data_IF_710637233813
#
_entry.id   IF_710637233813
#
_cell.length_a   1.000
_cell.length_b   1.000
_cell.length_c   1.000
_cell.angle_alpha   90.00
_cell.angle_beta   90.00
_cell.angle_gamma   90.00
#
_symmetry.space_group_name_H-M   'P 1'
#
loop_
_entity.id
_entity.type
_entity.pdbx_description
1 polymer ?
#
# COMPACT_ATOMS: atom_id res chain seq x y z
N UNK A 1 -14.19 12.65 -11.57
CA UNK A 1 -14.80 11.37 -11.99
C UNK A 1 -15.50 10.99 -11.06
N UNK A 2 -16.58 9.67 -10.43
CA UNK A 2 -17.05 9.16 -9.66
C UNK A 2 -16.08 8.65 -8.90
N UNK A 3 -16.37 9.02 -7.04
CA UNK A 3 -15.36 7.97 -6.40
C UNK A 3 -15.52 6.21 -6.33
N UNK A 4 -13.86 6.08 -6.28
CA UNK A 4 -14.20 4.37 -6.30
C UNK A 4 -13.40 3.47 -5.03
N UNK A 5 -14.12 2.62 -4.71
CA UNK A 5 -14.27 1.85 -3.88
C UNK A 5 -13.07 0.72 -3.90
N UNK A 6 -11.70 0.28 -2.92
CA UNK A 6 -11.26 -0.72 -3.57
C UNK A 6 -11.09 -1.51 -2.05
N UNK A 7 -10.91 -2.98 -2.22
CA UNK A 7 -10.79 -3.95 -1.11
C UNK A 7 -9.44 -4.19 -1.00
N UNK A 8 -8.90 -3.92 0.06
CA UNK A 8 -7.30 -4.25 0.37
C UNK A 8 -7.52 -5.46 1.36
N UNK A 9 -6.78 -6.30 1.10
CA UNK A 9 -6.36 -7.42 2.19
C UNK A 9 -4.73 -8.15 1.79
N UNK A 10 -4.23 -8.56 3.28
CA UNK A 10 -3.05 -8.75 3.29
C UNK A 10 -2.55 -10.43 2.88
N UNK A 11 -1.78 -10.75 2.36
CA UNK A 11 -1.26 -11.95 2.09
C UNK A 11 -2.35 -13.33 2.11
N UNK A 12 -2.30 -13.38 3.78
CA UNK A 12 -3.09 -14.59 4.48
C UNK A 12 -4.73 -14.32 4.41
N UNK A 13 -5.20 -13.23 4.23
CA UNK A 13 -6.44 -12.48 4.24
C UNK A 13 -6.64 -12.44 5.79
N UNK A 14 -6.00 -12.54 6.84
CA UNK A 14 -5.87 -11.88 8.09
C UNK A 14 -6.56 -10.46 8.45
N UNK A 15 -6.42 -9.83 7.64
CA UNK A 15 -6.65 -8.14 7.60
C UNK A 15 -6.97 -7.96 6.27
N UNK A 16 -8.44 -7.57 6.30
CA UNK A 16 -9.19 -6.81 5.26
C UNK A 16 -9.43 -5.22 5.29
N UNK A 17 -9.51 -4.43 4.46
CA UNK A 17 -10.64 -3.01 4.78
C UNK A 17 -10.62 -2.85 3.34
N UNK A 18 -11.17 -2.01 3.27
CA UNK A 18 -11.93 -1.17 2.22
C UNK A 18 -11.69 0.40 2.23
N UNK A 19 -11.51 1.19 1.18
CA UNK A 19 -11.52 2.45 0.85
C UNK A 19 -11.96 3.17 -0.27
N UNK A 20 -12.30 4.27 0.44
CA UNK A 20 -13.01 4.86 -1.18
C UNK A 20 -12.02 6.05 -1.32
N UNK A 21 -11.38 6.02 -2.33
CA UNK A 21 -10.72 7.32 -3.09
C UNK A 21 -11.62 8.30 -4.15
N UNK A 22 -11.51 9.62 -4.26
CA UNK A 22 -12.43 10.98 -4.72
C UNK A 22 -12.29 10.02 -6.18
N UNK A 23 -11.22 9.66 -6.86
CA UNK A 23 -11.11 9.14 -8.26
C UNK A 23 -10.89 7.77 -8.37
N UNK A 24 -10.49 6.87 -9.72
CA UNK A 24 -9.85 5.96 -9.49
C UNK A 24 -8.50 5.94 -9.72
N UNK A 25 -7.64 4.70 -9.46
CA UNK A 25 -6.17 4.49 -9.78
C UNK A 25 -6.26 4.76 -10.87
N UNK A 26 -4.83 5.29 -11.56
CA UNK A 26 -4.27 5.09 -12.60
C UNK A 26 -3.81 4.13 -13.45
N UNK A 27 -4.48 3.46 -14.29
CA UNK A 27 -4.53 4.83 -15.48
C UNK A 27 -6.11 4.68 -15.56
N UNK A 28 -7.09 4.42 -14.61
CA UNK A 28 -8.46 4.32 -15.01
C UNK A 28 -8.93 5.61 -14.66
N UNK A 29 -8.21 6.66 -13.51
CA UNK A 29 -8.71 7.75 -13.33
C UNK A 29 -6.94 8.70 -12.79
N UNK A 30 -7.28 9.64 -11.95
CA UNK A 30 -6.20 10.64 -11.85
C UNK A 30 -5.99 10.56 -10.58
N UNK A 31 -6.62 9.20 -9.50
CA UNK A 31 -5.64 9.23 -8.56
C UNK A 31 -4.29 8.69 -8.48
N UNK A 32 -3.19 9.19 -7.93
CA UNK A 32 -1.57 9.17 -8.04
C UNK A 32 -1.47 8.18 -6.98
N UNK A 33 -0.24 6.98 -7.45
CA UNK A 33 0.18 6.72 -6.21
C UNK A 33 1.29 7.35 -5.96
N UNK A 34 1.76 7.40 -4.74
CA UNK A 34 3.02 7.63 -4.08
C UNK A 34 3.82 6.96 -3.68
N UNK A 35 5.26 6.77 -4.46
CA UNK A 35 6.77 5.71 -4.32
C UNK A 35 8.00 6.61 -3.79
N UNK A 36 7.28 7.05 -2.33
CA UNK A 36 8.23 7.22 -1.03
C UNK A 36 9.88 6.57 -1.27
N UNK A 37 10.73 7.45 -1.90
CA UNK A 37 11.94 6.51 -1.56
C UNK A 37 12.86 6.57 -0.65
N UNK A 38 12.21 6.79 0.40
CA UNK A 38 12.81 6.34 2.18
C UNK A 38 13.02 4.92 1.61
N UNK A 39 14.67 4.97 3.26
CA UNK A 39 14.94 3.15 3.06
C UNK A 39 14.10 2.65 3.73
N UNK A 40 13.04 2.83 4.25
CA UNK A 40 12.27 1.67 4.94
C UNK A 40 10.80 1.18 3.98
N UNK A 41 10.37 2.56 3.27
CA UNK A 41 9.52 2.31 2.39
C UNK A 41 10.11 1.59 1.29
N UNK A 42 11.20 1.78 0.83
CA UNK A 42 11.92 1.02 -0.48
C UNK A 42 12.21 -0.85 0.70
N UNK A 43 12.72 -1.28 1.57
CA UNK A 43 12.80 -2.21 1.39
C UNK A 43 11.22 -3.34 1.87
N UNK A 44 10.31 -2.29 2.30
CA UNK A 44 8.81 -2.98 2.38
C UNK A 44 8.02 -3.15 1.22
N UNK A 45 8.67 -2.15 0.43
CA UNK A 45 7.96 -1.96 -1.22
C UNK A 45 6.33 -1.76 -1.21
N UNK A 46 6.77 -0.30 -0.13
CA UNK A 46 5.25 0.51 0.01
C UNK A 46 5.01 1.52 -1.00
N UNK A 47 3.88 1.14 -1.73
CA UNK A 47 3.27 2.34 -3.13
C UNK A 47 2.17 2.79 -2.39
N UNK A 48 2.03 4.01 -2.10
CA UNK A 48 1.04 4.90 -0.77
C UNK A 48 -0.04 5.55 -1.85
N UNK A 49 -1.05 4.88 -1.51
CA UNK A 49 -2.52 5.90 -1.52
C UNK A 49 -3.34 6.63 0.13
N UNK A 50 -3.35 8.11 0.02
CA UNK A 50 -4.22 8.75 0.61
C UNK A 50 -5.29 9.06 1.43
N UNK A 51 -6.39 7.89 1.35
CA UNK A 51 -7.89 8.46 1.68
C UNK A 51 -7.98 8.69 3.14
N UNK A 52 -8.43 9.74 3.42
CA UNK A 52 -8.95 10.64 4.39
C UNK A 52 -9.81 9.34 5.73
N UNK A 53 -9.46 9.20 7.02
CA UNK A 53 -9.79 8.38 7.67
C UNK A 53 -11.34 7.84 7.86
N UNK A 54 -12.16 8.72 7.39
CA UNK A 54 -13.88 8.38 6.99
C UNK A 54 -13.70 7.52 5.90
N UNK A 55 -12.92 7.63 5.09
CA UNK A 55 -13.14 6.79 3.66
C UNK A 55 -12.13 5.17 4.04
N UNK A 56 -12.01 4.95 4.89
CA UNK A 56 -11.62 3.40 5.91
C UNK A 56 -12.01 3.05 6.47
N UNK A 57 -12.47 1.72 5.95
CA UNK A 57 -13.38 0.91 6.57
C UNK A 57 -12.90 -0.48 6.87
N UNK A 58 -12.15 -1.13 8.25
CA UNK A 58 -11.63 -2.68 8.38
C UNK A 58 -12.52 -2.95 8.61
N UNK A 59 -12.94 -4.39 8.30
CA UNK A 59 -13.59 -5.58 8.43
C UNK A 59 -13.52 -5.77 9.93
N UNK A 60 -14.60 -5.69 10.44
CA UNK A 60 -14.98 -6.19 11.63
C UNK A 60 -13.76 -5.82 12.90
N UNK A 61 -12.86 -6.69 13.75
CA UNK A 61 -11.68 -6.22 14.37
C UNK A 61 -10.99 -6.30 13.66
N UNK A 62 -10.27 -5.92 12.33
CA UNK A 62 -9.32 -6.23 11.50
C UNK A 62 -8.07 -5.00 11.85
N UNK A 63 -8.77 -4.31 12.21
CA UNK A 63 -7.40 -2.71 12.49
C UNK A 63 -6.67 -2.94 13.75
N UNK A 64 -7.09 -3.79 15.08
CA UNK A 64 -6.71 -4.20 16.30
C UNK A 64 -5.34 -5.49 16.07
N UNK A 65 -5.93 -5.80 15.02
CA UNK A 65 -5.37 -7.45 14.42
C UNK A 65 -4.25 -6.97 14.03
N UNK A 66 -3.78 -5.46 13.73
CA UNK A 66 -2.42 -4.92 13.05
C UNK A 66 -1.27 -4.88 14.02
N UNK A 67 -0.16 -5.37 13.74
CA UNK A 67 0.89 -5.23 14.18
C UNK A 67 1.80 -3.62 14.16
N UNK A 68 2.25 -3.04 14.98
CA UNK A 68 2.58 -1.72 14.26
C UNK A 68 4.13 -1.58 15.00
N UNK A 69 4.89 -0.55 13.84
CA UNK A 69 6.33 -0.15 14.23
C UNK A 69 6.30 1.15 13.35
N UNK A 70 7.14 1.84 14.82
CA UNK A 70 7.70 3.41 14.73
C UNK A 70 8.88 3.56 15.08
N UNK A 71 9.64 4.60 14.38
CA UNK A 71 10.62 4.16 14.37
C UNK A 71 11.14 5.93 13.99
N UNK A 72 12.27 6.73 14.46
CA UNK A 72 13.31 7.95 13.84
C UNK A 72 11.74 8.61 15.34
N UNK A 73 11.47 9.68 14.71
CA UNK A 73 10.88 10.78 15.51
C UNK A 73 9.38 10.28 15.64
N UNK A 74 8.78 8.76 15.32
CA UNK A 74 7.76 7.97 16.04
C UNK A 74 6.65 8.37 15.16
N UNK A 75 6.69 9.32 14.63
CA UNK A 75 5.20 9.96 14.17
C UNK A 75 4.71 9.78 12.67
N UNK A 76 4.94 8.94 12.65
CA UNK A 76 4.67 7.22 11.04
C UNK A 76 4.44 6.17 11.94
N UNK A 77 3.08 5.65 11.91
CA UNK A 77 3.01 3.95 12.56
C UNK A 77 2.94 3.31 11.38
N UNK A 78 3.81 2.67 11.11
CA UNK A 78 3.53 1.70 9.87
C UNK A 78 3.12 0.68 10.96
N UNK A 79 1.84 -0.23 9.71
CA UNK A 79 1.09 -1.52 10.59
C UNK A 79 1.16 -2.28 9.44
N UNK A 80 0.90 -3.43 10.14
CA UNK A 80 1.53 -4.72 8.82
C UNK A 80 0.66 -5.78 9.43
N UNK A 81 0.65 -6.87 8.77
CA UNK A 81 -0.26 -8.39 9.37
C UNK A 81 0.95 -9.07 10.02
N UNK A 82 0.84 -9.40 11.31
CA UNK A 82 1.69 -10.12 12.01
C UNK A 82 1.52 -11.35 11.99
N UNK A 83 0.25 -12.17 11.10
CA UNK A 83 0.51 -13.72 10.58
C UNK A 83 1.02 -13.70 9.16
N UNK A 84 1.20 -12.63 8.40
CA UNK A 84 2.22 -12.71 7.36
C UNK A 84 3.26 -11.97 6.86
N UNK A 85 3.33 -10.83 7.40
CA UNK A 85 3.94 -9.84 7.78
C UNK A 85 3.87 -9.28 5.99
N UNK A 86 2.77 -9.18 5.63
CA UNK A 86 2.73 -7.83 4.71
C UNK A 86 2.04 -6.62 5.23
N UNK A 87 3.28 -5.42 4.76
CA UNK A 87 2.67 -4.15 4.92
C UNK A 87 1.17 -3.76 4.59
N UNK A 88 0.74 -3.10 5.24
CA UNK A 88 -0.80 -2.90 4.89
C UNK A 88 -0.39 -1.30 4.88
N UNK A 89 -0.50 -0.75 5.47
CA UNK A 89 -0.40 0.69 5.74
C UNK A 89 0.45 1.58 6.91
N UNK A 90 0.13 3.10 6.75
CA UNK A 90 0.71 3.96 7.05
C UNK A 90 -0.06 4.73 8.16
N UNK A 91 -0.12 4.30 9.73
CA UNK A 91 -1.05 5.47 10.18
C UNK A 91 -0.63 7.16 10.45
N UNK A 92 -1.34 8.05 9.75
CA UNK A 92 -1.27 9.79 9.78
C UNK A 92 -1.99 10.39 10.47
N UNK A 93 -3.19 9.50 10.89
CA UNK A 93 -4.12 10.18 12.08
C UNK A 93 -3.60 10.78 12.51
N UNK A 94 -2.78 11.33 13.90
CA UNK A 94 -2.01 11.97 14.70
C UNK A 94 -0.72 12.27 14.00
N UNK A 95 -0.50 12.92 13.15
CA UNK A 95 0.30 13.52 11.87
C UNK A 95 0.74 15.00 12.51
N UNK A 96 1.71 14.87 13.21
CA UNK A 96 2.47 16.70 13.23
C UNK A 96 2.48 17.34 12.36
N UNK A 97 2.58 16.62 11.25
CA UNK A 97 2.40 17.71 9.23
C UNK A 97 0.68 17.43 9.05
N UNK A 98 0.63 18.65 9.39
CA UNK A 98 -0.74 19.14 8.66
C UNK A 98 -1.36 18.51 7.78
N UNK A 99 -0.52 18.60 6.65
CA UNK A 99 -0.77 18.14 5.58
C UNK A 99 -0.93 16.63 5.30
N UNK A 100 -0.64 16.01 5.92
CA UNK A 100 -1.13 14.68 6.27
C UNK A 100 -2.02 13.51 7.10
N UNK A 101 -2.34 14.74 8.36
CA UNK A 101 -3.37 14.53 9.51
C UNK A 101 -4.66 14.23 9.14
N UNK A 102 -5.39 13.11 9.39
CA UNK A 102 -6.20 12.63 9.51
C UNK A 102 -6.45 11.58 7.97
N UNK A 103 -4.89 10.99 7.56
CA UNK A 103 -5.20 10.18 6.14
C UNK A 103 -4.38 8.67 6.27
N UNK A 104 -4.85 8.01 5.89
CA UNK A 104 -4.24 6.52 6.10
C UNK A 104 -3.03 6.46 4.57
N UNK A 105 -1.95 6.03 5.08
CA UNK A 105 -1.70 5.70 4.01
C UNK A 105 -1.32 4.17 3.66
N UNK A 106 -2.39 4.17 2.91
CA UNK A 106 -2.63 2.35 2.35
C UNK A 106 -1.90 1.80 1.45
N UNK A 107 -1.29 0.61 1.36
CA UNK A 107 -0.16 0.22 0.61
C UNK A 107 -1.14 -0.35 -0.36
N UNK A 108 -0.99 0.39 -1.76
CA UNK A 108 -1.88 0.48 -3.36
C UNK A 108 -1.75 -1.32 -3.35
N UNK A 109 -0.28 -1.95 -3.35
CA UNK A 109 -0.18 -3.45 -3.38
C UNK A 109 -0.71 -4.34 -2.44
N UNK A 110 -1.93 -4.30 -1.80
CA UNK A 110 -2.53 -4.69 -0.76
C UNK A 110 -3.97 -5.31 -1.80
N UNK A 111 -4.38 -4.13 -2.47
CA UNK A 111 -5.31 -3.58 -3.18
C UNK A 111 -5.37 -4.65 -4.32
N UNK A 112 -6.83 -6.01 -4.11
CA UNK A 112 -7.03 -6.91 -5.10
C UNK A 112 -6.98 -6.24 -6.22
N UNK A 113 -7.33 -5.35 -6.80
CA UNK A 113 -7.14 -4.85 -8.29
C UNK A 113 -6.31 -4.49 -9.10
N UNK A 114 -4.58 -4.24 -7.90
CA UNK A 114 -3.65 -3.52 -8.72
C UNK A 114 -3.09 -5.44 -9.14
N UNK A 115 -3.31 -6.14 -8.49
CA UNK A 115 -2.33 -7.93 -8.78
C UNK A 115 -2.40 -7.76 -10.31
N UNK A 116 -4.07 -7.40 -10.98
CA UNK A 116 -4.42 -7.80 -12.57
C UNK A 116 -3.67 -6.23 -13.12
N UNK A 117 -2.95 -5.17 -12.57
CA UNK A 117 -2.22 -4.49 -13.33
C UNK A 117 -0.47 -4.61 -13.38
N UNK A 118 -0.18 -5.50 -13.70
CA UNK A 118 1.02 -6.21 -13.72
C UNK A 118 1.77 -5.45 -15.14
N UNK A 119 0.59 -5.49 -16.02
CA UNK A 119 1.53 -4.78 -17.62
C UNK A 119 1.35 -3.19 -17.83
N UNK A 120 1.56 -2.52 -16.23
CA UNK A 120 1.75 -1.11 -17.13
C UNK A 120 3.28 -0.30 -16.38
N UNK A 121 3.82 -1.43 -15.65
CA UNK A 121 4.80 -1.17 -15.36
C UNK A 121 6.02 -1.34 -16.65
N UNK A 122 5.21 -1.77 -17.66
CA UNK A 122 6.17 -2.20 -19.10
C UNK A 122 6.08 -0.82 -20.06
N UNK A 123 5.34 0.19 -19.95
CA UNK A 123 5.43 1.44 -20.36
C UNK A 123 6.46 2.34 -20.50
N UNK A 124 7.27 2.06 -19.25
CA UNK A 124 8.17 3.25 -19.49
C UNK A 124 9.60 2.51 -19.02
N UNK A 125 9.65 1.72 -20.22
CA UNK A 125 11.04 0.82 -21.28
C UNK A 125 12.17 0.81 -20.47
N UNK A 126 12.04 0.23 -19.31
CA UNK A 126 13.23 -0.46 -18.83
C UNK A 126 12.54 -2.27 -18.33
N UNK A 127 12.98 -2.83 -19.66
CA UNK A 127 13.02 -4.24 -19.34
C UNK A 127 13.56 -4.97 -18.08
N UNK A 128 12.90 -5.27 -17.05
CA UNK A 128 12.77 -6.26 -16.09
C UNK A 128 12.70 -7.80 -15.93
N UNK A 129 14.09 -8.47 -16.50
CA UNK A 129 14.37 -9.70 -16.16
C UNK A 129 14.32 -10.87 -17.27
N UNK A 130 15.35 -10.96 -18.30
CA UNK A 130 15.56 -12.09 -18.85
C UNK A 130 16.85 -12.41 -17.68
N UNK A 131 16.75 -13.49 -16.73
CA UNK A 131 17.82 -14.01 -16.59
C UNK A 131 17.82 -15.40 -17.17
N UNK A 132 18.39 -15.51 -18.08
CA UNK A 132 19.07 -16.90 -18.79
C UNK A 132 19.45 -17.38 -17.63
N UNK A 133 19.01 -18.49 -16.97
CA UNK A 133 19.67 -19.79 -16.03
C UNK A 133 20.47 -20.37 -17.01
N UNK A 134 21.87 -19.90 -16.85
CA UNK A 134 22.71 -20.78 -16.84
C UNK A 134 23.07 -22.01 -15.46
N UNK A 135 22.70 -22.91 -16.04
CA UNK A 135 23.20 -23.83 -15.07
C UNK A 135 25.04 -23.88 -14.86
N UNK A 136 24.51 -23.79 -12.95
CA UNK A 136 25.80 -24.45 -12.43
C UNK A 136 25.96 -25.71 -12.95
N UNK A 137 26.54 -26.41 -13.19
CA UNK A 137 27.11 -27.71 -13.74
C UNK A 137 28.27 -27.87 -12.79
N UNK A 138 28.34 -29.30 -11.98
CA UNK A 138 28.92 -29.63 -10.99
C UNK A 138 30.30 -29.92 -11.59
#
# INVERSE_FOLDING_TARGET
MPPKTYTATCHCHLITLTLTLPDALAPEGTETINDCTCSYCLKNGYLLVYPLDENVHFEGDCESKLASYAFATKTRVHKFCPKCGSSMLIDFRQSVDVHQRGEWGINARMIKLISRMRSILTLMGRSCWSRSMNTVRQ
#
